data_IF_908433178007
#
_entry.id   IF_908433178007
#
_cell.length_a   1.000
_cell.length_b   1.000
_cell.length_c   1.000
_cell.angle_alpha   90.00
_cell.angle_beta   90.00
_cell.angle_gamma   90.00
#
_symmetry.space_group_name_H-M   'P 1'
#
loop_
_entity.id
_entity.type
_entity.pdbx_description
1 polymer ?
#
# COMPACT_ATOMS: atom_id res chain seq x y z
N UNK A 1 10.08 -13.15 9.93
CA UNK A 1 10.53 -12.12 8.90
C UNK A 1 9.87 -11.81 7.83
N UNK A 2 8.94 -10.82 7.85
CA UNK A 2 8.34 -10.43 7.07
C UNK A 2 8.82 -9.73 5.87
N UNK A 3 9.52 -10.03 5.07
CA UNK A 3 10.49 -9.32 3.91
C UNK A 3 9.27 -9.50 2.73
N UNK A 4 9.22 -8.40 2.01
CA UNK A 4 8.06 -8.45 0.86
C UNK A 4 9.24 -9.22 -0.16
N UNK A 5 8.16 -10.66 -0.54
CA UNK A 5 8.70 -11.94 -1.58
C UNK A 5 9.12 -11.26 -2.89
N UNK A 6 9.69 -11.88 -3.88
CA UNK A 6 10.09 -11.72 -5.07
C UNK A 6 8.67 -12.76 -5.26
N UNK A 7 8.19 -11.58 -6.69
CA UNK A 7 7.02 -12.49 -7.13
C UNK A 7 6.79 -12.18 -8.63
N UNK A 8 8.07 -11.91 -9.26
CA UNK A 8 8.36 -12.31 -10.71
C UNK A 8 9.04 -13.59 -10.88
N UNK A 9 8.58 -14.17 -11.89
CA UNK A 9 9.35 -15.42 -12.18
C UNK A 9 10.94 -14.52 -13.14
N UNK A 10 12.09 -15.52 -13.83
CA UNK A 10 13.31 -14.99 -13.75
C UNK A 10 13.50 -14.11 -15.00
N UNK A 11 12.63 -14.29 -16.05
CA UNK A 11 12.16 -13.64 -17.21
C UNK A 11 11.16 -12.08 -16.92
N UNK A 12 11.12 -11.89 -15.81
CA UNK A 12 9.87 -11.25 -15.26
C UNK A 12 8.78 -11.36 -15.41
N UNK A 13 8.08 -12.12 -15.83
CA UNK A 13 6.89 -12.44 -15.89
C UNK A 13 6.21 -12.61 -14.57
N UNK A 14 4.96 -12.44 -14.35
CA UNK A 14 3.67 -12.70 -12.95
C UNK A 14 2.52 -12.96 -13.43
N UNK A 15 1.70 -13.02 -12.47
CA UNK A 15 0.23 -13.45 -12.74
C UNK A 15 -0.27 -12.28 -11.93
N UNK A 16 -1.48 -11.51 -12.56
CA UNK A 16 -1.77 -10.18 -12.00
C UNK A 16 -2.94 -10.61 -11.47
N UNK A 17 -3.42 -9.45 -10.54
CA UNK A 17 -4.61 -9.70 -10.32
C UNK A 17 -6.22 -10.17 -10.78
N UNK A 18 -5.14 -10.00 -12.66
CA UNK A 18 -6.84 -9.96 -13.60
C UNK A 18 -6.57 -11.21 -13.76
N UNK A 19 -5.89 -11.99 -13.02
CA UNK A 19 -5.95 -13.03 -13.70
C UNK A 19 -5.22 -13.71 -15.11
N UNK A 20 -4.12 -12.33 -15.53
CA UNK A 20 -3.78 -12.27 -16.90
C UNK A 20 -2.50 -12.54 -16.48
N UNK A 21 -1.35 -13.06 -17.63
CA UNK A 21 0.05 -13.27 -17.32
C UNK A 21 1.01 -11.94 -17.38
N UNK A 22 1.24 -11.27 -16.82
CA UNK A 22 2.12 -9.74 -17.76
C UNK A 22 3.38 -9.86 -17.38
N UNK A 23 4.23 -9.17 -17.94
CA UNK A 23 5.75 -8.54 -17.56
C UNK A 23 6.44 -7.19 -16.76
N UNK A 24 6.92 -7.25 -16.13
CA UNK A 24 7.48 -5.77 -15.54
C UNK A 24 8.99 -5.82 -15.78
N UNK A 25 9.35 -5.01 -16.66
CA UNK A 25 10.70 -4.73 -16.72
C UNK A 25 11.72 -3.55 -16.24
N UNK A 26 10.64 -3.02 -15.24
CA UNK A 26 11.33 -1.33 -14.74
C UNK A 26 10.49 -1.88 -13.29
N UNK A 27 10.44 -2.84 -12.67
CA UNK A 27 10.86 -2.97 -11.15
C UNK A 27 10.59 -4.68 -10.83
N UNK A 28 10.55 -5.19 -9.67
CA UNK A 28 10.38 -6.34 -9.20
C UNK A 28 8.95 -5.95 -8.33
N UNK A 29 7.96 -6.84 -9.25
CA UNK A 29 6.73 -7.31 -8.49
C UNK A 29 7.09 -8.38 -7.32
N UNK A 30 6.36 -7.13 -6.01
CA UNK A 30 6.79 -8.29 -4.84
C UNK A 30 5.35 -8.19 -4.06
N UNK A 31 4.97 -9.34 -3.27
CA UNK A 31 4.04 -9.72 -2.73
C UNK A 31 4.31 -9.98 -0.92
N UNK A 32 3.58 -10.40 0.15
CA UNK A 32 3.33 -10.82 1.06
C UNK A 32 3.74 -9.16 1.75
N UNK A 33 2.36 -8.29 1.88
CA UNK A 33 2.79 -6.83 2.16
C UNK A 33 1.71 -7.04 3.68
N UNK A 34 2.47 -7.28 4.93
CA UNK A 34 1.14 -7.37 6.09
C UNK A 34 1.76 -5.83 6.49
N UNK A 35 0.59 -5.34 5.98
CA UNK A 35 0.68 -3.88 6.18
C UNK A 35 1.01 -2.98 7.74
N UNK A 36 -0.31 -3.86 8.54
CA UNK A 36 -0.58 -3.87 9.58
C UNK A 36 0.92 -3.81 10.87
N UNK A 37 1.36 -4.73 10.19
CA UNK A 37 2.35 -5.37 11.21
C UNK A 37 3.80 -4.17 10.88
N UNK A 38 4.01 -3.96 9.16
CA UNK A 38 5.29 -3.67 9.04
C UNK A 38 5.33 -2.06 9.03
N UNK A 39 4.33 -1.71 8.60
CA UNK A 39 4.47 0.22 8.12
C UNK A 39 5.02 1.03 9.42
N UNK A 40 5.09 0.20 10.31
CA UNK A 40 5.60 1.15 11.88
C UNK A 40 7.11 0.91 12.02
N UNK A 41 7.64 -0.05 11.44
CA UNK A 41 8.84 -0.21 12.11
C UNK A 41 9.73 -0.72 10.82
N UNK A 42 9.44 -2.04 10.09
CA UNK A 42 10.05 -2.64 9.25
C UNK A 42 10.21 -1.70 7.76
N UNK A 43 8.81 -1.34 7.40
CA UNK A 43 9.22 -0.15 6.17
C UNK A 43 9.88 0.96 6.41
N UNK A 44 9.79 1.85 7.48
CA UNK A 44 10.35 3.21 7.56
C UNK A 44 12.11 2.63 7.62
N UNK A 45 12.78 1.64 8.04
CA UNK A 45 13.97 0.95 7.80
C UNK A 45 14.38 0.91 7.11
N UNK A 46 13.21 -0.29 5.64
CA UNK A 46 14.25 -0.10 4.47
C UNK A 46 13.97 0.82 3.34
N UNK A 47 13.07 1.93 3.78
CA UNK A 47 13.47 3.32 3.07
C UNK A 47 15.07 3.95 2.99
N UNK A 48 15.56 3.46 4.67
CA UNK A 48 17.42 3.68 4.51
C UNK A 48 17.86 2.42 3.84
N UNK A 49 17.66 1.50 4.66
CA UNK A 49 18.94 0.38 4.23
C UNK A 49 18.73 0.05 2.70
N UNK A 50 17.34 -0.20 1.66
CA UNK A 50 17.16 -0.64 0.97
C UNK A 50 15.97 0.36 0.04
N UNK A 51 16.02 1.11 -0.39
CA UNK A 51 14.77 2.31 -0.90
C UNK A 51 14.54 1.41 -2.24
N UNK A 52 15.34 0.87 -2.85
CA UNK A 52 14.51 -0.01 -4.03
C UNK A 52 13.35 -0.72 -3.93
N UNK A 53 14.08 -1.67 -2.84
CA UNK A 53 12.66 -2.72 -2.53
C UNK A 53 11.59 -2.30 -1.83
N UNK A 54 11.35 -0.44 -1.47
CA UNK A 54 10.26 0.07 -0.24
C UNK A 54 9.23 0.54 -2.07
N UNK A 55 10.37 1.34 -2.97
CA UNK A 55 9.88 1.43 -4.46
C UNK A 55 9.44 -0.02 -5.21
N UNK A 56 10.12 -0.65 -5.20
CA UNK A 56 9.27 -1.89 -6.04
C UNK A 56 7.85 -2.59 -5.58
N UNK A 57 8.27 -2.63 -3.97
CA UNK A 57 6.24 -2.82 -2.99
C UNK A 57 5.51 -1.71 -3.46
N UNK A 58 5.48 -0.72 -3.54
CA UNK A 58 5.05 0.53 -3.80
C UNK A 58 4.70 0.44 -5.11
N UNK A 59 4.77 0.35 -6.31
CA UNK A 59 4.76 -0.55 -7.96
C UNK A 59 3.74 -1.10 -7.41
N UNK A 60 4.35 -2.51 -6.96
CA UNK A 60 3.26 -3.74 -6.68
C UNK A 60 2.28 -3.40 -6.10
N UNK A 61 2.07 -2.85 -5.00
CA UNK A 61 0.61 -2.32 -4.80
C UNK A 61 -0.39 -1.75 -5.59
N UNK A 62 0.55 -0.62 -6.35
CA UNK A 62 -0.33 0.42 -7.18
C UNK A 62 -0.66 -0.48 -8.42
N UNK A 63 -0.04 -1.32 -9.27
CA UNK A 63 0.06 -1.72 -10.18
C UNK A 63 -0.92 -3.32 -9.66
N UNK A 64 -1.22 -3.90 -8.51
CA UNK A 64 -2.29 -4.51 -7.95
C UNK A 64 -3.55 -3.57 -8.18
N UNK A 65 -3.75 -2.91 -7.25
CA UNK A 65 -4.61 -1.89 -7.99
C UNK A 65 -5.20 -1.37 -8.97
N UNK A 66 -4.56 -1.21 -10.00
CA UNK A 66 -4.99 -1.24 -11.40
C UNK A 66 -5.41 -2.41 -11.57
N UNK A 67 -4.48 -3.37 -11.94
CA UNK A 67 -4.89 -4.55 -12.40
C UNK A 67 -6.60 -5.60 -12.07
N UNK A 68 -6.44 -4.86 -10.68
CA UNK A 68 -8.20 -5.62 -10.25
C UNK A 68 -8.99 -4.81 -10.53
N UNK A 69 -8.95 -3.84 -11.18
CA UNK A 69 -9.96 -2.56 -11.17
C UNK A 69 -10.39 -2.19 -10.25
N UNK A 70 -10.11 -2.47 -8.88
CA UNK A 70 -10.42 -1.77 -7.49
C UNK A 70 -10.03 -0.47 -7.18
N UNK A 71 -8.83 -0.10 -7.68
CA UNK A 71 -8.00 1.47 -7.74
C UNK A 71 -8.16 1.64 -6.21
N UNK A 72 -7.77 0.58 -5.47
CA UNK A 72 -7.57 0.88 -4.06
C UNK A 72 -6.34 0.18 -3.55
N UNK A 73 -5.43 0.49 -2.36
CA UNK A 73 -4.80 -0.34 -1.76
C UNK A 73 -5.35 -1.29 -0.75
N UNK A 74 -4.44 -2.16 -0.77
CA UNK A 74 -4.87 -3.61 -0.11
C UNK A 74 -4.48 -2.95 1.47
N UNK A 75 -5.08 -3.76 2.91
CA UNK A 75 -4.48 -3.50 3.96
C UNK A 75 -3.57 -5.00 4.42
N UNK A 76 -3.74 -5.87 3.71
CA UNK A 76 -3.18 -6.88 4.10
C UNK A 76 -2.70 -7.58 2.34
N UNK A 77 -1.62 -7.93 1.69
CA UNK A 77 -1.63 -8.22 0.54
C UNK A 77 -0.66 -9.57 0.81
N UNK A 78 -1.70 -10.50 -0.42
CA UNK A 78 -0.89 -12.29 -0.21
C UNK A 78 -1.19 -12.87 -1.13
N UNK A 79 0.36 -12.79 -2.58
CA UNK A 79 0.51 -13.27 -3.39
C UNK A 79 -0.32 -13.07 -4.80
N UNK A 80 -0.27 -11.54 -4.70
CA UNK A 80 -1.36 -10.68 -5.47
C UNK A 80 -2.74 -10.60 -5.38
N UNK A 81 -2.90 -10.62 -4.20
CA UNK A 81 -4.64 -10.59 -3.77
C UNK A 81 -5.11 -10.12 -2.88
N UNK A 82 -6.35 -10.04 -2.69
CA UNK A 82 -6.81 -9.44 -1.92
C UNK A 82 -7.49 -9.78 -0.76
N UNK A 83 -6.98 -9.96 0.45
CA UNK A 83 -7.59 -10.84 1.65
C UNK A 83 -8.25 -9.84 2.41
N UNK A 84 -8.83 -9.01 2.64
CA UNK A 84 -9.38 -8.26 3.11
C UNK A 84 -9.25 -7.88 4.48
N UNK A 85 -7.90 -8.38 5.08
CA UNK A 85 -7.72 -9.01 6.71
C UNK A 85 -7.21 -7.31 6.72
N UNK A 86 -7.06 -7.57 8.27
CA UNK A 86 -6.56 -6.29 9.46
C UNK A 86 -7.19 -5.27 9.11
N UNK A 87 -6.61 -4.09 10.09
CA UNK A 87 -7.45 -3.08 9.91
C UNK A 87 -6.55 -1.77 9.43
N UNK A 88 -7.04 -0.64 9.54
CA UNK A 88 -6.57 0.75 8.92
C UNK A 88 -5.96 0.90 7.25
N UNK A 89 -5.56 1.77 7.27
CA UNK A 89 -4.77 1.97 5.65
C UNK A 89 -3.10 1.95 5.92
N UNK A 90 -2.70 0.87 6.07
CA UNK A 90 -1.02 0.70 6.40
C UNK A 90 -0.03 1.45 4.77
N UNK A 91 -1.03 1.14 3.69
CA UNK A 91 -0.41 1.07 2.72
C UNK A 91 -0.21 2.94 2.19
N UNK A 92 -0.93 3.39 2.74
CA UNK A 92 -0.94 5.03 2.40
C UNK A 92 0.22 5.58 3.27
N UNK A 93 0.61 5.19 4.97
CA UNK A 93 1.45 5.57 5.76
C UNK A 93 2.76 5.46 5.39
N UNK A 94 2.94 3.86 4.89
CA UNK A 94 4.39 3.62 3.61
C UNK A 94 4.84 4.58 2.60
N UNK A 95 3.89 4.92 1.63
CA UNK A 95 3.66 5.36 0.17
C UNK A 95 3.85 7.18 0.91
N UNK A 96 3.09 7.46 1.80
CA UNK A 96 3.82 8.54 2.41
C UNK A 96 4.73 9.15 2.98
N UNK A 97 5.22 8.12 3.82
CA UNK A 97 7.30 7.89 4.32
C UNK A 97 8.10 8.09 3.05
N UNK A 98 7.78 7.16 2.32
CA UNK A 98 8.19 7.24 1.05
C UNK A 98 8.92 8.12 -0.25
N UNK A 99 7.25 8.78 -0.01
CA UNK A 99 7.39 10.36 -0.71
C UNK A 99 8.29 10.98 -0.23
N UNK A 100 8.35 11.12 1.02
CA UNK A 100 8.65 12.46 2.04
C UNK A 100 9.92 12.16 1.94
N UNK A 101 10.76 11.08 1.76
CA UNK A 101 11.89 10.52 1.56
C UNK A 101 12.69 10.70 0.10
N UNK A 102 12.04 11.08 -0.70
CA UNK A 102 12.14 10.83 -2.03
C UNK A 102 12.57 9.53 -2.64
N UNK A 103 12.00 8.43 -2.10
CA UNK A 103 12.13 7.12 -2.77
C UNK A 103 11.33 7.06 -4.02
N UNK A 104 10.00 7.18 -3.84
CA UNK A 104 9.07 6.98 -4.78
C UNK A 104 8.81 7.13 -6.11
N UNK A 105 9.45 6.93 -7.12
CA UNK A 105 9.43 6.79 -8.33
C UNK A 105 7.92 6.12 -9.24
N UNK A 106 7.25 6.97 -8.40
CA UNK A 106 5.28 6.33 -9.02
C UNK A 106 4.69 7.32 -9.79
N UNK A 107 3.76 6.96 -10.44
CA UNK A 107 2.64 8.40 -11.02
C UNK A 107 2.15 8.94 -9.78
N UNK A 108 2.27 9.75 -8.95
CA UNK A 108 2.00 10.39 -7.81
C UNK A 108 0.34 10.52 -7.56
N UNK A 109 -0.24 10.83 -8.97
CA UNK A 109 -1.42 11.87 -9.54
C UNK A 109 -1.93 10.37 -9.22
N UNK A 110 -1.95 9.32 -9.75
CA UNK A 110 -2.61 8.12 -9.53
C UNK A 110 -2.56 7.48 -8.64
N UNK A 111 -1.22 7.45 -7.61
CA UNK A 111 -1.17 7.43 -6.44
C UNK A 111 -2.19 7.71 -5.49
N UNK A 112 -1.80 9.19 -5.58
CA UNK A 112 -3.23 9.57 -4.64
C UNK A 112 -4.62 9.54 -4.59
N UNK A 113 -5.02 9.50 -5.82
CA UNK A 113 -6.04 8.70 -6.42
C UNK A 113 -6.63 7.46 -5.55
N UNK A 114 -5.53 6.42 -5.99
CA UNK A 114 -6.19 5.44 -4.80
C UNK A 114 -6.01 5.62 -3.47
N UNK A 115 -5.16 6.17 -2.66
CA UNK A 115 -5.06 6.87 -1.55
C UNK A 115 -5.98 7.23 -0.80
N UNK A 116 -6.82 7.95 -1.63
CA UNK A 116 -7.94 9.10 -1.44
C UNK A 116 -9.15 7.94 -1.24
N UNK A 117 -9.35 7.27 -2.27
CA UNK A 117 -10.23 5.60 -2.48
C UNK A 117 -10.41 4.92 -1.32
N UNK A 118 -9.45 4.63 -0.92
CA UNK A 118 -8.41 3.59 0.36
C UNK A 118 -9.18 4.25 1.21
N UNK A 119 -9.00 5.66 1.69
CA UNK A 119 -9.15 6.38 3.02
C UNK A 119 -10.76 6.44 2.87
N UNK A 120 -11.36 6.07 1.92
CA UNK A 120 -12.76 6.12 2.12
C UNK A 120 -13.48 5.37 2.26
N UNK A 121 -12.78 4.00 1.68
CA UNK A 121 -13.54 2.87 1.67
C UNK A 121 -13.32 2.28 3.14
N UNK A 122 -12.58 2.36 4.13
CA UNK A 122 -11.81 1.77 5.00
C UNK A 122 -12.54 2.00 6.52
N UNK A 123 -12.98 3.51 6.22
CA UNK A 123 -12.75 4.90 7.12
C UNK A 123 -13.98 5.79 6.43
N UNK A 124 -14.33 6.58 7.60
CA UNK A 124 -14.67 7.72 7.12
C UNK A 124 -13.97 8.89 7.51
N UNK A 125 -13.09 9.39 5.89
CA UNK A 125 -11.84 10.33 6.66
C UNK A 125 -11.91 11.57 6.96
N UNK A 126 -13.62 12.38 7.10
CA UNK A 126 -13.97 12.96 6.85
C UNK A 126 -14.37 13.36 8.69
N UNK A 127 -14.93 12.27 9.17
CA UNK A 127 -15.10 11.77 10.81
C UNK A 127 -14.15 11.45 11.49
N UNK A 128 -12.77 11.38 11.21
CA UNK A 128 -11.77 11.01 11.46
C UNK A 128 -11.41 9.53 12.46
N UNK A 129 -12.98 8.55 12.58
CA UNK A 129 -13.03 7.51 12.83
C UNK A 129 -14.08 6.52 11.43
N UNK A 130 -14.04 5.39 12.37
CA UNK A 130 -14.65 4.27 11.76
C UNK A 130 -16.06 4.24 11.99
N UNK A 131 -17.26 4.42 12.27
CA UNK A 131 -18.77 4.26 12.78
C UNK A 131 -19.11 3.00 12.70
N UNK A 132 -18.56 1.90 12.51
CA UNK A 132 -18.96 0.47 12.94
C UNK A 132 -18.77 0.06 14.39
N UNK A 133 -19.40 0.28 15.03
CA UNK A 133 -19.42 -1.19 16.18
C UNK A 133 -18.82 -2.55 16.37
N UNK A 134 -18.88 -2.72 15.12
CA UNK A 134 -18.53 -4.18 15.14
C UNK A 134 -17.02 -4.23 14.58
N UNK A 135 -16.62 -2.78 14.18
CA UNK A 135 -14.94 -3.18 13.69
C UNK A 135 -14.69 -2.10 15.34
N UNK A 136 -14.06 -2.83 16.27
CA UNK A 136 -13.10 -2.36 17.43
C UNK A 136 -11.57 -2.00 16.68
N UNK A 137 -11.16 -0.81 15.74
CA UNK A 137 -10.18 -0.27 15.49
C UNK A 137 -9.75 0.76 16.63
N UNK A 138 -8.77 0.54 17.38
CA UNK A 138 -8.71 1.10 18.54
C UNK A 138 -8.17 2.88 17.19
N UNK A 139 -9.61 3.71 17.13
CA UNK A 139 -9.61 4.96 16.84
C UNK A 139 -7.95 5.44 16.78
N UNK A 140 -7.23 5.32 17.24
CA UNK A 140 -5.79 5.58 17.37
C UNK A 140 -4.82 5.41 16.29
N UNK A 141 -5.02 4.13 15.68
CA UNK A 141 -4.03 4.17 14.74
C UNK A 141 -4.66 4.11 13.05
N UNK A 142 -6.01 4.37 13.36
CA UNK A 142 -6.88 5.26 12.02
C UNK A 142 -7.10 6.42 11.94
N UNK A 143 -6.84 7.26 13.33
CA UNK A 143 -6.60 8.96 13.03
C UNK A 143 -5.05 9.17 12.46
N UNK A 144 -4.18 8.69 12.63
CA UNK A 144 -2.78 8.85 12.22
C UNK A 144 -2.61 8.87 10.92
N UNK A 145 -3.16 7.44 10.51
CA UNK A 145 -3.42 7.01 8.64
C UNK A 145 -4.03 7.69 7.94
N UNK A 146 -5.44 8.49 8.34
CA UNK A 146 -6.01 9.32 7.71
C UNK A 146 -5.27 10.83 8.14
N UNK A 147 -5.03 11.19 9.25
CA UNK A 147 -4.02 12.18 8.62
C UNK A 147 -2.97 12.43 8.20
N UNK A 148 -2.09 11.60 7.60
CA UNK A 148 -1.15 11.64 6.49
C UNK A 148 -2.09 11.85 5.45
N UNK A 149 -3.03 10.95 5.02
CA UNK A 149 -3.76 11.61 3.84
C UNK A 149 -4.29 13.37 3.56
N UNK A 150 -4.86 13.48 4.67
CA UNK A 150 -5.31 15.05 4.84
C UNK A 150 -3.94 15.93 4.53
N UNK A 151 -2.48 15.36 5.15
CA UNK A 151 -1.03 16.63 4.93
C UNK A 151 -0.80 16.61 3.48
N UNK A 152 -0.91 15.53 2.80
CA UNK A 152 -0.99 15.45 1.06
C UNK A 152 -1.62 16.44 0.42
N UNK A 153 -2.82 16.89 1.06
CA UNK A 153 -3.60 17.61 0.79
C UNK A 153 -3.35 19.16 0.52
N UNK A 154 -2.64 19.51 1.12
CA UNK A 154 -2.20 20.81 1.34
C UNK A 154 -1.07 20.74 0.65
N UNK A 155 -0.25 20.27 0.29
CA UNK A 155 1.34 20.27 -0.92
C UNK A 155 1.20 20.22 -1.94
#
# INVERSE_FOLDING_TARGET
>A
MIDPRIYTDVDGQYMGADGKAHKSDTFTKRTIFSGWDVFRSQMPLQTIINPVLVNDLLKSLTTMAEESGREYYERWELLNAYSGCMLGNPAISVLADAYAKGICSLDMEKAYRYADKTSRMFGNAELGYTPNPQSTPKPWSMRIRNGVCLSWRNH
#
